data_IF_089270573210
#
_entry.id   IF_089270573210
#
_cell.length_a   1.000
_cell.length_b   1.000
_cell.length_c   1.000
_cell.angle_alpha   90.00
_cell.angle_beta   90.00
_cell.angle_gamma   90.00
#
_symmetry.space_group_name_H-M   'P 1'
#
loop_
_entity.id
_entity.type
_entity.pdbx_description
1 polymer ?
#
# COMPACT_ATOMS: atom_id res chain seq x y z
N UNK A 1 -24.51 10.26 -12.90
CA UNK A 1 -23.68 9.22 -13.85
C UNK A 1 -23.52 10.01 -14.87
N UNK A 2 -21.95 10.98 -14.70
CA UNK A 2 -21.91 11.79 -15.45
C UNK A 2 -22.01 11.47 -17.00
N UNK A 3 -22.49 11.73 -18.23
CA UNK A 3 -22.35 10.94 -19.51
C UNK A 3 -21.34 11.78 -20.02
N UNK A 4 -20.64 10.28 -20.85
CA UNK A 4 -19.48 10.41 -21.49
C UNK A 4 -19.77 11.31 -22.89
N UNK A 5 -19.28 12.72 -23.23
CA UNK A 5 -19.22 13.31 -24.54
C UNK A 5 -18.93 12.57 -25.56
N UNK A 6 -17.99 11.88 -25.93
CA UNK A 6 -17.70 10.97 -26.95
C UNK A 6 -18.73 10.41 -27.27
N UNK A 7 -19.78 9.59 -25.93
CA UNK A 7 -21.04 8.20 -26.25
C UNK A 7 -21.96 8.98 -26.64
N UNK A 8 -21.99 10.72 -26.06
CA UNK A 8 -23.59 11.49 -26.43
C UNK A 8 -23.17 11.92 -28.10
N UNK A 9 -22.20 12.14 -28.67
CA UNK A 9 -21.51 12.53 -29.78
C UNK A 9 -22.02 11.16 -30.79
N UNK A 10 -21.72 9.85 -30.35
CA UNK A 10 -21.28 8.57 -31.69
C UNK A 10 -22.95 8.68 -31.56
N UNK A 11 -23.81 8.29 -30.23
CA UNK A 11 -25.31 8.16 -30.38
C UNK A 11 -25.76 9.38 -31.64
N UNK A 12 -25.72 10.61 -31.35
CA UNK A 12 -26.03 12.25 -32.13
C UNK A 12 -25.73 11.23 -33.90
N UNK A 13 -24.46 10.81 -33.83
CA UNK A 13 -24.06 10.71 -35.19
C UNK A 13 -24.74 9.19 -35.95
N UNK A 14 -25.46 8.77 -34.83
CA UNK A 14 -25.84 7.04 -34.93
C UNK A 14 -27.27 7.81 -35.47
N UNK A 15 -27.94 8.58 -34.41
CA UNK A 15 -29.56 8.50 -35.09
C UNK A 15 -29.48 9.33 -36.46
N UNK A 16 -28.33 10.48 -36.45
CA UNK A 16 -28.50 11.23 -38.06
C UNK A 16 -28.32 10.20 -39.12
N UNK A 17 -27.20 9.15 -38.82
CA UNK A 17 -27.30 7.98 -39.90
C UNK A 17 -28.17 7.67 -39.88
N UNK A 18 -29.27 6.94 -39.54
CA UNK A 18 -30.56 6.48 -39.16
C UNK A 18 -31.72 7.43 -40.15
N UNK A 19 -31.99 8.95 -39.58
CA UNK A 19 -32.21 9.52 -40.31
C UNK A 19 -31.88 9.54 -41.74
N UNK A 20 -31.09 9.83 -42.01
CA UNK A 20 -30.10 10.47 -43.33
C UNK A 20 -30.98 8.83 -44.33
N UNK A 21 -30.99 7.76 -43.77
CA UNK A 21 -31.27 6.52 -44.63
C UNK A 21 -32.90 6.69 -44.83
N UNK A 22 -33.75 7.63 -43.48
CA UNK A 22 -34.84 7.33 -43.69
C UNK A 22 -35.71 6.42 -43.07
N UNK A 23 -34.83 5.54 -41.95
CA UNK A 23 -35.47 4.55 -41.09
C UNK A 23 -36.15 4.65 -39.72
N UNK A 24 -36.86 4.11 -39.64
CA UNK A 24 -37.73 4.13 -38.42
C UNK A 24 -37.14 3.83 -36.82
N UNK A 25 -36.17 3.41 -37.33
CA UNK A 25 -35.25 2.45 -35.85
C UNK A 25 -33.71 2.78 -35.98
N UNK A 26 -33.57 3.37 -34.88
CA UNK A 26 -31.47 3.23 -34.64
C UNK A 26 -31.34 1.80 -34.13
N UNK A 27 -30.38 1.32 -35.31
CA UNK A 27 -30.22 -0.20 -34.75
C UNK A 27 -28.84 0.10 -34.52
N UNK A 28 -28.25 -1.08 -33.86
CA UNK A 28 -26.80 -1.69 -33.19
C UNK A 28 -25.70 -1.10 -34.31
N UNK A 29 -26.31 -1.38 -35.64
CA UNK A 29 -25.42 -1.33 -37.21
C UNK A 29 -25.36 0.64 -37.22
N UNK A 30 -26.24 0.82 -36.99
CA UNK A 30 -26.17 2.54 -37.50
C UNK A 30 -24.78 2.66 -35.95
N UNK A 31 -24.92 2.58 -34.82
CA UNK A 31 -24.02 2.92 -33.49
C UNK A 31 -23.00 2.57 -33.39
N UNK A 32 -22.71 1.19 -34.50
CA UNK A 32 -21.14 0.62 -34.66
C UNK A 32 -20.78 1.38 -36.12
N UNK A 33 -21.58 1.90 -37.04
CA UNK A 33 -21.03 2.87 -38.26
C UNK A 33 -20.49 3.99 -37.61
N UNK A 34 -21.12 4.98 -36.83
CA UNK A 34 -20.57 5.58 -36.02
C UNK A 34 -19.74 5.73 -35.34
N UNK A 35 -19.25 4.53 -34.71
CA UNK A 35 -17.71 4.22 -34.00
C UNK A 35 -17.01 4.13 -34.74
N UNK A 36 -17.01 3.67 -35.82
CA UNK A 36 -15.92 3.20 -36.59
C UNK A 36 -15.55 4.32 -38.06
N UNK A 37 -16.51 5.43 -37.85
CA UNK A 37 -16.29 7.25 -37.85
C UNK A 37 -15.57 7.83 -37.34
N UNK A 38 -15.69 7.61 -36.20
CA UNK A 38 -15.28 8.45 -34.80
C UNK A 38 -13.89 8.48 -34.77
N UNK A 39 -12.86 9.43 -34.44
CA UNK A 39 -11.69 9.57 -35.39
C UNK A 39 -10.62 9.22 -33.69
N UNK A 40 -10.85 9.08 -32.50
CA UNK A 40 -10.46 8.29 -31.72
C UNK A 40 -10.34 6.74 -32.13
N UNK A 41 -11.37 6.36 -32.05
CA UNK A 41 -11.81 4.63 -32.27
C UNK A 41 -11.49 3.92 -33.41
N UNK A 42 -11.41 5.33 -34.71
CA UNK A 42 -10.86 4.59 -35.85
C UNK A 42 -9.26 4.89 -36.11
N UNK A 43 -8.48 5.47 -35.15
CA UNK A 43 -7.26 5.06 -35.01
C UNK A 43 -6.48 4.25 -34.35
N UNK A 44 -6.97 3.33 -33.32
CA UNK A 44 -6.99 2.39 -32.82
C UNK A 44 -7.68 1.20 -33.57
N UNK A 45 -8.55 0.87 -34.36
CA UNK A 45 -8.66 -0.16 -35.29
C UNK A 45 -7.74 -0.24 -36.42
N UNK A 46 -7.27 0.77 -36.50
CA UNK A 46 -6.29 0.67 -37.77
C UNK A 46 -4.84 0.31 -37.29
N UNK A 47 -4.71 0.68 -36.01
CA UNK A 47 -3.59 0.03 -35.15
C UNK A 47 -3.92 -1.90 -35.01
N UNK A 48 -4.56 -1.98 -34.34
CA UNK A 48 -5.31 -3.45 -34.48
C UNK A 48 -5.27 -3.91 -36.26
N UNK A 49 -5.05 -3.16 -36.85
CA UNK A 49 -4.93 -4.14 -38.31
C UNK A 49 -6.17 -4.76 -38.95
N UNK A 50 -7.04 -3.64 -38.54
CA UNK A 50 -8.54 -3.61 -39.15
C UNK A 50 -8.41 -2.50 -40.59
N UNK A 51 -9.11 -2.98 -41.81
CA UNK A 51 -8.56 -2.65 -42.82
C UNK A 51 -10.52 -1.44 -42.76
N UNK A 52 -10.27 -0.49 -41.89
CA UNK A 52 -11.56 0.45 -41.94
C UNK A 52 -12.41 1.01 -42.79
N UNK A 53 -11.71 1.40 -43.86
CA UNK A 53 -11.93 2.17 -45.46
C UNK A 53 -13.08 0.80 -45.88
N UNK A 54 -12.82 -0.51 -46.01
CA UNK A 54 -13.44 -1.80 -45.88
C UNK A 54 -14.66 -2.05 -45.30
N UNK A 55 -14.57 -1.78 -43.54
CA UNK A 55 -15.22 -2.10 -43.04
C UNK A 55 -16.23 -1.17 -42.96
N UNK A 56 -16.26 0.26 -43.72
CA UNK A 56 -17.04 1.11 -43.40
C UNK A 56 -17.99 1.41 -44.60
N UNK A 57 -17.53 0.53 -45.82
CA UNK A 57 -18.04 0.43 -46.70
C UNK A 57 -18.91 -0.40 -46.74
N UNK A 58 -18.67 -2.03 -46.79
CA UNK A 58 -19.40 -3.33 -46.26
C UNK A 58 -20.34 -2.48 -45.35
N UNK A 59 -20.75 -1.85 -44.30
CA UNK A 59 -21.04 -2.12 -43.33
C UNK A 59 -22.27 -0.67 -43.67
N UNK A 60 -22.19 0.35 -44.15
CA UNK A 60 -22.75 1.28 -45.02
C UNK A 60 -23.53 0.50 -46.00
N UNK A 61 -22.78 -0.22 -47.12
CA UNK A 61 -24.19 -0.86 -48.28
C UNK A 61 -24.99 -1.90 -46.80
N UNK A 62 -24.61 -2.15 -46.58
CA UNK A 62 -25.80 -3.19 -45.81
C UNK A 62 -26.82 -2.56 -44.89
N UNK A 63 -26.64 -1.39 -44.33
CA UNK A 63 -27.21 -0.55 -43.68
C UNK A 63 -28.60 0.37 -44.78
N UNK A 64 -27.48 0.51 -46.02
CA UNK A 64 -28.91 0.95 -47.39
C UNK A 64 -29.69 0.31 -47.60
N UNK A 65 -28.85 -1.22 -47.76
CA UNK A 65 -29.86 -2.21 -47.87
C UNK A 65 -31.21 -3.05 -47.42
N UNK A 66 -31.38 -2.02 -45.99
CA UNK A 66 -32.40 -2.42 -45.11
C UNK A 66 -33.82 -1.37 -45.51
N UNK A 67 -34.27 -1.81 -47.03
CA UNK A 67 -35.67 -0.93 -47.75
C UNK A 67 -36.62 -1.33 -46.56
N UNK A 68 -36.94 -2.35 -45.47
CA UNK A 68 -37.67 -2.56 -45.20
C UNK A 68 -38.31 -1.61 -43.87
N UNK A 69 -37.21 -0.70 -43.40
CA UNK A 69 -37.32 -0.23 -42.40
C UNK A 69 -37.67 1.42 -42.54
N UNK A 70 -37.34 1.72 -44.07
CA UNK A 70 -37.82 2.72 -44.71
C UNK A 70 -39.14 3.27 -44.56
N UNK A 71 -39.55 4.68 -43.80
CA UNK A 71 -40.76 5.26 -44.01
C UNK A 71 -40.51 6.63 -44.64
N UNK A 72 -41.85 6.95 -45.46
CA UNK A 72 -41.88 8.49 -46.21
C UNK A 72 -43.39 8.98 -45.38
N UNK A 73 -43.31 10.09 -44.66
CA UNK A 73 -42.08 10.82 -44.49
C UNK A 73 -41.90 10.65 -43.21
N UNK A 74 -40.16 10.51 -43.40
CA UNK A 74 -39.00 10.28 -42.43
C UNK A 74 -39.25 10.70 -40.99
N UNK A 75 -39.96 9.47 -40.12
CA UNK A 75 -40.04 9.85 -38.76
C UNK A 75 -39.12 9.71 -37.80
N UNK A 76 -38.92 10.70 -36.50
CA UNK A 76 -38.12 10.47 -35.89
C UNK A 76 -37.32 9.13 -35.07
N UNK A 77 -36.22 8.80 -36.03
CA UNK A 77 -35.97 7.18 -35.32
C UNK A 77 -35.78 6.76 -34.35
N UNK A 78 -36.53 5.95 -33.51
CA UNK A 78 -36.68 5.10 -32.39
C UNK A 78 -35.75 4.22 -31.98
N UNK A 79 -35.16 4.26 -30.71
CA UNK A 79 -34.31 2.65 -30.24
C UNK A 79 -35.21 1.68 -30.69
N UNK A 80 -34.30 0.73 -31.01
CA UNK A 80 -34.64 -0.77 -30.83
C UNK A 80 -34.07 -1.70 -29.20
N UNK A 81 -35.02 -2.86 -28.94
CA UNK A 81 -34.78 -3.41 -27.92
C UNK A 81 -33.30 -3.79 -27.44
N UNK A 82 -32.93 -4.29 -28.81
CA UNK A 82 -31.13 -4.79 -28.87
C UNK A 82 -30.47 -3.60 -28.81
N UNK A 83 -30.63 -2.52 -28.80
CA UNK A 83 -30.08 -1.56 -28.59
C UNK A 83 -29.73 -0.87 -27.39
N UNK A 84 -31.30 -0.93 -26.71
CA UNK A 84 -31.56 -1.02 -25.55
C UNK A 84 -30.63 -2.00 -24.55
N UNK A 85 -31.17 -3.17 -24.69
CA UNK A 85 -29.87 -4.47 -24.29
C UNK A 85 -28.35 -4.11 -24.31
N UNK A 86 -27.80 -3.35 -25.41
CA UNK A 86 -26.46 -3.05 -25.10
C UNK A 86 -26.28 -2.01 -24.38
N UNK A 87 -26.57 -0.85 -24.58
CA UNK A 87 -26.76 -0.35 -23.46
C UNK A 87 -26.61 -0.51 -21.87
N UNK A 88 -27.48 -0.88 -22.30
CA UNK A 88 -28.01 -1.73 -20.59
C UNK A 88 -26.61 -2.85 -20.02
N UNK A 89 -25.94 -3.47 -20.62
CA UNK A 89 -25.10 -4.83 -21.16
C UNK A 89 -23.83 -3.49 -20.19
N UNK A 90 -23.33 -2.85 -21.17
CA UNK A 90 -22.42 -1.94 -20.84
C UNK A 90 -22.13 -0.95 -19.95
N UNK A 91 -23.59 -0.42 -19.19
CA UNK A 91 -23.59 0.43 -18.02
C UNK A 91 -23.41 0.00 -16.81
N UNK A 92 -24.01 -1.70 -16.79
CA UNK A 92 -23.95 -2.96 -15.93
C UNK A 92 -22.39 -3.45 -15.95
N UNK A 93 -21.69 -3.70 -16.95
CA UNK A 93 -20.25 -3.90 -17.37
C UNK A 93 -19.61 -2.96 -15.97
N UNK A 94 -19.92 -1.32 -16.65
CA UNK A 94 -18.97 -0.69 -15.76
C UNK A 94 -19.52 -0.41 -14.61
N UNK A 95 -20.66 -0.31 -14.06
CA UNK A 95 -21.15 -0.88 -12.64
C UNK A 95 -20.69 -1.41 -11.83
N UNK A 96 -20.32 -2.81 -12.46
CA UNK A 96 -19.59 -4.25 -11.79
C UNK A 96 -17.62 -3.76 -11.22
N UNK A 97 -17.46 -2.88 -12.49
CA UNK A 97 -15.72 -2.52 -12.38
C UNK A 97 -15.20 -1.38 -11.50
N UNK A 98 -16.85 -0.43 -11.21
CA UNK A 98 -16.56 1.03 -10.36
C UNK A 98 -16.36 1.83 -11.05
N UNK A 99 -16.20 1.86 -12.50
CA UNK A 99 -16.44 3.10 -13.06
C UNK A 99 -17.32 3.83 -12.63
N UNK A 100 -17.26 4.92 -13.40
CA UNK A 100 -18.36 6.22 -13.39
C UNK A 100 -19.28 6.37 -14.65
N UNK A 101 -18.35 6.34 -15.72
CA UNK A 101 -18.38 7.05 -17.12
C UNK A 101 -18.52 5.11 -18.10
N UNK A 102 -19.17 4.73 -19.21
CA UNK A 102 -19.21 4.18 -19.84
C UNK A 102 -18.24 4.78 -21.34
N UNK A 103 -17.26 4.01 -21.47
CA UNK A 103 -16.06 4.29 -22.52
C UNK A 103 -16.64 3.71 -24.15
N UNK A 104 -16.02 3.97 -24.92
CA UNK A 104 -16.35 3.39 -26.36
C UNK A 104 -15.96 2.17 -26.64
N UNK A 105 -14.94 1.85 -25.89
CA UNK A 105 -14.77 -0.22 -26.17
C UNK A 105 -15.78 -0.72 -25.28
N UNK A 106 -16.05 0.08 -24.33
CA UNK A 106 -17.51 -0.86 -23.29
C UNK A 106 -18.30 -0.85 -24.49
N UNK A 107 -18.85 0.07 -24.97
CA UNK A 107 -20.23 -0.41 -25.78
C UNK A 107 -19.78 -1.18 -27.49
N UNK A 108 -18.87 -0.77 -27.84
CA UNK A 108 -18.18 -2.42 -28.17
C UNK A 108 -17.75 -3.71 -27.72
N UNK A 109 -17.62 -4.15 -26.39
CA UNK A 109 -17.58 -5.10 -25.96
C UNK A 109 -19.05 -5.84 -25.49
N UNK A 110 -19.84 -4.63 -25.27
CA UNK A 110 -21.54 -4.97 -25.17
C UNK A 110 -22.07 -5.47 -26.62
N UNK A 111 -21.59 -4.72 -27.59
CA UNK A 111 -21.98 -4.79 -29.10
C UNK A 111 -21.81 -6.52 -29.08
N UNK A 112 -20.53 -6.81 -29.32
CA UNK A 112 -19.76 -8.49 -29.12
C UNK A 112 -20.30 -9.17 -28.57
N UNK A 113 -21.42 -8.88 -27.69
CA UNK A 113 -22.11 -10.26 -26.59
C UNK A 113 -23.38 -9.78 -27.05
N UNK A 114 -23.64 -9.57 -27.89
CA UNK A 114 -25.23 -9.27 -28.67
C UNK A 114 -24.93 -10.37 -30.06
N UNK A 115 -24.96 -11.86 -29.91
CA UNK A 115 -24.72 -12.82 -30.88
C UNK A 115 -25.41 -12.55 -31.86
N UNK A 116 -26.69 -12.22 -32.01
CA UNK A 116 -27.99 -12.33 -32.69
C UNK A 116 -27.70 -10.81 -33.41
N UNK A 117 -26.99 -10.19 -33.34
CA UNK A 117 -26.98 -8.64 -34.14
C UNK A 117 -26.07 -9.11 -34.99
N UNK A 118 -26.27 -8.69 -36.49
CA UNK A 118 -25.30 -7.99 -37.87
C UNK A 118 -23.99 -7.38 -36.83
N UNK A 119 -24.46 -6.00 -36.41
CA UNK A 119 -23.10 -5.98 -35.26
C UNK A 119 -22.14 -6.76 -34.93
N UNK A 120 -22.72 -7.63 -34.37
CA UNK A 120 -21.75 -8.81 -34.20
C UNK A 120 -21.11 -9.06 -35.25
N UNK A 121 -22.05 -9.81 -35.94
CA UNK A 121 -21.11 -10.56 -37.24
C UNK A 121 -20.14 -9.81 -37.97
N UNK A 122 -20.10 -8.46 -38.78
CA UNK A 122 -19.22 -7.63 -38.77
C UNK A 122 -18.32 -7.09 -38.13
N UNK A 123 -18.49 -7.14 -36.58
CA UNK A 123 -17.11 -6.73 -35.67
C UNK A 123 -16.14 -8.77 -35.95
N UNK A 124 -16.95 -9.57 -35.80
CA UNK A 124 -16.08 -10.93 -36.40
C UNK A 124 -15.87 -10.59 -37.55
N UNK A 125 -16.29 -10.41 -38.40
CA UNK A 125 -16.05 -10.58 -39.86
C UNK A 125 -14.62 -9.93 -40.43
N UNK A 126 -14.45 -9.07 -39.47
CA UNK A 126 -13.25 -7.91 -39.91
C UNK A 126 -12.13 -8.29 -38.93
N UNK A 127 -12.39 -9.37 -38.07
CA UNK A 127 -11.37 -9.75 -36.98
C UNK A 127 -11.29 -8.98 -35.93
N UNK A 128 -12.63 -8.48 -35.65
CA UNK A 128 -12.09 -8.16 -33.79
C UNK A 128 -12.98 -9.27 -33.15
N UNK A 129 -12.53 -10.13 -32.51
CA UNK A 129 -12.76 -10.95 -31.13
C UNK A 129 -12.49 -10.12 -29.65
N UNK A 130 -13.85 -10.53 -29.05
CA UNK A 130 -13.50 -9.56 -27.83
C UNK A 130 -12.63 -9.60 -26.78
N UNK A 131 -12.30 -10.98 -26.90
CA UNK A 131 -10.88 -11.07 -25.67
C UNK A 131 -9.75 -10.26 -26.40
N UNK A 132 -9.52 -10.52 -27.40
CA UNK A 132 -8.04 -10.28 -28.15
C UNK A 132 -8.20 -9.10 -28.75
N UNK A 133 -9.17 -8.41 -28.46
CA UNK A 133 -9.20 -6.65 -28.65
C UNK A 133 -9.16 -6.40 -27.46
N UNK A 134 -9.77 -6.69 -26.22
CA UNK A 134 -9.42 -6.11 -25.00
C UNK A 134 -7.97 -5.97 -24.30
N UNK A 135 -7.55 -7.40 -24.99
CA UNK A 135 -6.22 -7.38 -24.36
C UNK A 135 -5.38 -6.32 -25.00
N UNK A 136 -5.41 -6.01 -26.51
CA UNK A 136 -4.94 -4.96 -27.33
C UNK A 136 -4.96 -3.70 -26.83
N UNK A 137 -6.40 -3.10 -26.41
CA UNK A 137 -7.14 -2.43 -26.16
C UNK A 137 -6.46 -1.29 -25.15
N UNK A 138 -5.92 -2.46 -23.61
CA UNK A 138 -5.59 -2.43 -22.41
C UNK A 138 -4.17 -2.41 -22.56
N UNK A 139 -3.38 -2.82 -23.67
CA UNK A 139 -1.82 -2.79 -23.78
C UNK A 139 -1.73 -1.12 -24.88
N UNK A 140 -2.44 -1.30 -25.58
CA UNK A 140 -2.37 0.50 -26.49
C UNK A 140 -2.76 1.61 -25.40
N UNK A 141 -3.94 1.58 -24.52
CA UNK A 141 -4.38 2.05 -23.59
C UNK A 141 -3.53 2.14 -22.22
N UNK A 142 -2.76 1.07 -22.07
CA UNK A 142 -1.89 1.35 -20.74
C UNK A 142 -0.69 2.22 -21.64
N UNK A 143 -0.51 2.30 -22.96
CA UNK A 143 0.44 3.24 -23.20
C UNK A 143 -0.36 4.97 -23.36
N UNK A 144 -1.65 4.91 -23.16
CA UNK A 144 -1.97 5.92 -22.87
C UNK A 144 -3.37 6.51 -21.52
N UNK A 145 -2.18 5.60 -20.74
CA UNK A 145 -2.38 6.82 -19.26
C UNK A 145 -0.86 7.19 -19.69
N UNK A 146 -1.40 8.84 -19.61
CA UNK A 146 -0.61 10.23 -20.36
C UNK A 146 0.63 9.25 -19.25
N UNK A 147 1.58 9.19 -19.86
CA UNK A 147 2.44 9.36 -19.36
C UNK A 147 2.73 10.64 -18.29
N UNK A 148 2.42 9.97 -17.36
CA UNK A 148 2.67 10.52 -15.87
C UNK A 148 3.39 11.55 -15.29
N UNK A 149 3.75 12.96 -15.82
CA UNK A 149 5.03 13.70 -15.72
C UNK A 149 5.31 13.24 -14.43
N UNK A 150 7.07 13.37 -14.17
CA UNK A 150 7.73 13.30 -13.13
C UNK A 150 7.12 14.26 -12.06
N UNK A 151 6.78 15.46 -12.42
CA UNK A 151 6.49 16.23 -11.42
C UNK A 151 4.73 15.65 -10.66
N UNK A 152 3.83 15.17 -11.72
CA UNK A 152 2.43 14.88 -11.36
C UNK A 152 2.87 13.58 -10.92
N UNK A 153 3.39 12.90 -10.95
CA UNK A 153 3.87 11.47 -10.00
C UNK A 153 4.31 11.72 -8.30
N UNK A 154 5.52 12.79 -8.86
CA UNK A 154 5.69 13.30 -7.27
C UNK A 154 4.65 14.13 -6.60
N UNK A 155 3.92 14.77 -6.94
CA UNK A 155 2.47 15.36 -6.63
C UNK A 155 1.52 14.76 -5.71
N UNK A 156 1.03 13.15 -6.64
CA UNK A 156 0.45 12.22 -6.00
C UNK A 156 1.18 11.43 -5.06
N UNK A 157 2.43 11.66 -4.93
CA UNK A 157 2.86 10.66 -3.97
C UNK A 157 3.20 11.79 -3.21
N UNK A 158 3.44 13.06 -2.64
CA UNK A 158 3.42 13.59 -1.57
C UNK A 158 2.09 13.91 -0.98
N UNK A 159 1.38 13.72 -1.43
CA UNK A 159 -0.32 13.72 -0.84
C UNK A 159 -0.82 12.23 -0.44
N UNK A 160 -0.09 11.17 -0.52
CA UNK A 160 -0.36 9.99 -0.32
C UNK A 160 0.56 9.46 0.88
N UNK A 161 1.85 9.81 0.34
CA UNK A 161 3.00 8.98 0.93
C UNK A 161 4.19 10.24 1.44
N UNK A 162 4.76 10.03 2.48
CA UNK A 162 6.13 10.47 3.18
C UNK A 162 7.30 10.04 1.95
N UNK A 163 8.34 10.93 1.68
CA UNK A 163 9.95 10.16 1.31
C UNK A 163 10.30 10.22 1.99
N UNK A 164 10.63 9.08 2.40
CA UNK A 164 11.97 8.94 3.70
C UNK A 164 13.48 9.44 2.87
N UNK A 165 13.68 9.48 1.85
CA UNK A 165 14.76 9.61 1.41
C UNK A 165 14.70 11.17 1.15
N UNK A 166 13.96 12.00 1.09
CA UNK A 166 14.04 13.33 1.08
C UNK A 166 14.03 13.79 2.93
N UNK A 167 13.45 13.25 4.08
CA UNK A 167 13.88 13.28 5.21
C UNK A 167 15.01 13.34 5.68
N UNK A 168 15.87 11.96 4.98
CA UNK A 168 16.89 11.58 5.49
C UNK A 168 18.27 12.75 4.89
N UNK A 169 17.98 13.26 3.43
CA UNK A 169 18.71 14.39 3.02
C UNK A 169 18.46 15.43 4.05
N UNK A 170 16.94 15.63 4.70
CA UNK A 170 17.37 17.16 6.23
C UNK A 170 17.75 16.45 7.30
N UNK A 171 18.29 15.55 7.22
CA UNK A 171 18.95 14.55 9.02
C UNK A 171 17.55 15.04 9.82
N UNK A 172 16.53 14.16 9.12
CA UNK A 172 15.11 14.60 10.28
C UNK A 172 14.62 12.73 10.41
N UNK A 173 15.40 12.35 9.67
CA UNK A 173 14.99 10.42 10.88
C UNK A 173 16.10 10.12 11.81
N UNK A 174 15.41 9.48 12.55
CA UNK A 174 16.50 8.31 13.56
C UNK A 174 17.61 7.29 13.21
N UNK A 175 18.37 7.57 13.41
CA UNK A 175 19.81 6.54 13.49
C UNK A 175 19.54 5.22 13.43
N UNK A 176 19.74 4.79 12.72
CA UNK A 176 19.69 3.13 12.62
C UNK A 176 20.58 2.74 13.32
N UNK A 177 20.87 1.53 14.42
CA UNK A 177 22.19 1.25 14.81
C UNK A 177 21.58 -0.23 15.40
N UNK A 178 22.89 -1.39 15.14
CA UNK A 178 22.66 -2.55 15.67
C UNK A 178 21.79 -2.79 14.63
N UNK A 179 20.94 -2.73 13.27
CA UNK A 179 20.49 -3.83 12.20
C UNK A 179 21.14 -4.04 10.97
N UNK A 180 22.87 -3.91 11.20
CA UNK A 180 23.17 -4.46 9.93
C UNK A 180 23.08 -5.34 9.08
N UNK A 181 22.53 -6.55 9.86
CA UNK A 181 22.46 -8.03 9.10
C UNK A 181 20.86 -7.95 9.00
N UNK A 182 19.79 -7.53 9.55
CA UNK A 182 18.78 -7.27 8.43
C UNK A 182 18.39 -6.29 7.76
N UNK A 183 18.99 -5.31 7.82
CA UNK A 183 18.95 -4.99 6.28
C UNK A 183 20.09 -4.70 5.25
N UNK A 184 20.82 -5.66 5.74
CA UNK A 184 21.73 -6.56 4.38
C UNK A 184 21.12 -7.73 4.24
N UNK A 185 19.94 -8.58 4.73
CA UNK A 185 19.16 -9.06 4.67
C UNK A 185 18.17 -9.02 3.53
N UNK A 186 17.16 -7.66 3.86
CA UNK A 186 16.67 -6.92 3.42
C UNK A 186 16.98 -6.62 1.60
N UNK A 187 18.22 -5.68 1.59
CA UNK A 187 19.32 -5.19 0.49
C UNK A 187 19.36 -6.72 -0.40
N UNK A 188 19.52 -8.17 0.10
CA UNK A 188 19.86 -8.99 -0.92
C UNK A 188 18.26 -9.37 -1.14
N UNK A 189 17.44 -9.36 -0.37
CA UNK A 189 15.94 -9.67 -1.12
C UNK A 189 15.78 -8.42 -2.14
N UNK A 190 15.52 -7.52 -2.00
CA UNK A 190 15.36 -6.48 -2.89
C UNK A 190 16.52 -6.55 -4.03
N UNK A 191 17.46 -7.29 -4.18
CA UNK A 191 18.43 -7.76 -4.94
C UNK A 191 17.86 -8.70 -5.96
N UNK A 192 16.31 -9.71 -5.70
CA UNK A 192 16.28 -10.61 -6.62
C UNK A 192 15.65 -10.63 -7.72
N UNK A 193 15.49 -11.30 -9.05
CA UNK A 193 14.99 -11.32 -9.60
C UNK A 193 13.15 -11.65 -9.26
N UNK A 194 13.58 -12.54 -8.71
CA UNK A 194 11.76 -13.22 -8.16
C UNK A 194 11.96 -13.16 -6.89
N UNK A 195 10.36 -12.64 -6.28
CA UNK A 195 10.11 -12.09 -4.98
C UNK A 195 11.64 -11.15 -4.47
N UNK A 196 11.30 -10.20 -5.22
CA UNK A 196 12.05 -9.02 -4.73
C UNK A 196 11.52 -7.99 -3.82
N UNK A 197 10.40 -8.49 -2.82
CA UNK A 197 9.91 -7.73 -1.84
C UNK A 197 9.95 -8.18 -0.68
N UNK A 198 10.09 -7.75 0.58
CA UNK A 198 10.22 -7.61 2.33
C UNK A 198 8.96 -7.35 2.58
N UNK A 199 8.68 -8.56 3.28
CA UNK A 199 7.63 -8.79 4.87
C UNK A 199 8.74 -8.83 5.95
N UNK A 200 8.57 -7.49 6.61
CA UNK A 200 9.26 -7.92 8.09
C UNK A 200 8.26 -8.00 8.73
N UNK A 201 8.75 -8.97 9.81
CA UNK A 201 7.59 -9.50 10.88
C UNK A 201 8.74 -9.64 12.15
N UNK A 202 7.88 -8.94 13.27
CA UNK A 202 8.43 -8.75 14.65
C UNK A 202 7.20 -8.20 15.59
N UNK A 203 7.89 -8.23 16.56
CA UNK A 203 6.59 -7.83 17.74
C UNK A 203 6.70 -5.77 17.63
N UNK A 204 6.00 -5.61 18.15
CA UNK A 204 5.50 -4.04 17.89
C UNK A 204 6.78 -3.53 18.99
N UNK A 205 7.50 -2.22 18.79
CA UNK A 205 8.15 -1.71 19.34
C UNK A 205 9.76 -2.52 19.32
N UNK A 206 9.90 -3.39 18.15
CA UNK A 206 11.53 -4.26 18.05
C UNK A 206 12.24 -3.30 16.98
N UNK A 207 11.88 -2.03 16.35
CA UNK A 207 12.12 -1.13 15.53
C UNK A 207 12.50 -1.55 14.07
N UNK A 208 10.97 -1.83 13.54
CA UNK A 208 10.81 -2.75 11.96
C UNK A 208 11.26 -1.28 11.82
N UNK A 209 10.24 0.25 11.82
CA UNK A 209 10.47 1.42 10.62
C UNK A 209 11.96 1.58 11.17
N UNK A 210 12.74 1.63 11.83
CA UNK A 210 14.15 2.19 12.36
C UNK A 210 15.25 1.61 10.96
N UNK A 211 14.78 0.00 10.69
CA UNK A 211 15.52 -0.40 9.19
C UNK A 211 14.90 0.27 7.91
N UNK A 212 14.14 0.93 7.98
CA UNK A 212 13.43 1.50 6.56
C UNK A 212 14.10 2.44 6.28
N UNK A 213 13.79 3.39 7.56
CA UNK A 213 15.07 4.70 8.08
C UNK A 213 16.25 4.55 7.51
N UNK A 214 17.18 3.68 8.04
CA UNK A 214 18.54 3.06 7.70
C UNK A 214 18.61 3.31 6.45
N UNK A 215 17.83 2.07 5.32
CA UNK A 215 17.75 1.96 4.29
C UNK A 215 17.98 3.41 3.66
N UNK A 216 16.87 4.12 3.85
CA UNK A 216 16.74 5.49 3.31
C UNK A 216 17.73 6.34 3.86
N UNK A 217 18.59 6.36 4.98
CA UNK A 217 20.00 7.15 5.13
C UNK A 217 21.21 6.72 4.11
N UNK A 218 21.26 5.33 4.04
CA UNK A 218 22.25 4.42 3.26
C UNK A 218 22.44 4.76 1.70
N UNK A 219 20.82 5.02 1.36
CA UNK A 219 20.68 5.39 -0.19
C UNK A 219 21.55 6.64 -0.29
N UNK A 220 21.06 7.82 0.40
CA UNK A 220 21.19 9.12 0.40
C UNK A 220 22.66 9.00 0.46
N UNK A 221 23.47 7.96 1.58
CA UNK A 221 24.90 8.39 1.49
C UNK A 221 25.46 7.63 0.49
N UNK A 222 25.00 6.88 0.05
CA UNK A 222 25.39 5.98 -1.36
C UNK A 222 26.57 5.13 -0.51
N UNK A 223 25.91 4.18 0.44
CA UNK A 223 26.05 3.60 0.57
C UNK A 223 25.79 1.78 0.59
N UNK A 224 25.01 2.28 -0.35
CA UNK A 224 24.08 0.89 -1.10
C UNK A 224 24.65 -0.19 -2.24
N UNK A 225 24.46 -1.40 -2.62
CA UNK A 225 25.17 -1.56 -3.81
C UNK A 225 24.40 -0.91 -5.22
N UNK A 226 25.41 -0.83 -6.39
CA UNK A 226 25.08 -0.20 -7.51
C UNK A 226 23.17 -0.23 -7.37
N UNK A 227 22.45 -1.16 -7.66
CA UNK A 227 21.22 -1.36 -8.07
C UNK A 227 20.12 -0.35 -7.25
N UNK A 228 20.56 0.07 -6.19
CA UNK A 228 19.58 1.00 -5.27
C UNK A 228 20.12 1.91 -5.07
N UNK A 229 20.81 2.64 -5.66
CA UNK A 229 21.66 3.86 -6.16
C UNK A 229 20.46 4.95 -6.89
N UNK A 230 19.99 5.99 -6.50
CA UNK A 230 19.27 6.46 -7.01
C UNK A 230 17.55 6.55 -6.72
N UNK A 231 17.89 5.20 -5.70
CA UNK A 231 16.24 4.93 -5.48
C UNK A 231 15.87 5.96 -4.33
N UNK A 232 14.40 6.16 -4.44
CA UNK A 232 13.52 7.00 -3.49
C UNK A 232 12.88 5.62 -2.55
N UNK A 233 12.82 6.03 -1.41
CA UNK A 233 11.73 5.29 -0.14
C UNK A 233 11.02 6.62 0.29
N UNK A 234 9.52 5.86 -0.58
CA UNK A 234 8.01 6.34 -0.02
C UNK A 234 7.22 5.67 1.01
N UNK A 235 7.02 6.14 1.73
CA UNK A 235 6.09 5.42 3.19
C UNK A 235 5.00 5.82 3.33
N UNK A 236 3.89 4.97 2.71
CA UNK A 236 2.36 4.70 2.29
C UNK A 236 1.59 5.49 3.97
N UNK A 237 1.00 6.50 3.87
CA UNK A 237 0.36 7.02 4.67
C UNK A 237 -1.23 6.34 4.41
N UNK A 238 -1.18 5.62 5.16
CA UNK A 238 -2.98 4.65 5.65
C UNK A 238 -3.69 5.76 5.35
N UNK A 239 -3.94 6.85 6.52
CA UNK A 239 -4.64 7.59 7.55
C UNK A 239 -4.98 8.15 5.92
N UNK A 240 -3.95 8.89 4.99
CA UNK A 240 -4.31 9.78 4.35
C UNK A 240 -5.02 9.10 3.22
N UNK A 241 -5.07 7.75 2.57
CA UNK A 241 -5.83 7.19 1.78
C UNK A 241 -7.35 7.08 2.40
N UNK A 242 -7.14 6.56 3.59
CA UNK A 242 -8.70 6.83 4.35
C UNK A 242 -9.98 8.39 4.19
N UNK A 243 -9.16 8.84 4.30
CA UNK A 243 -9.27 10.08 4.36
C UNK A 243 -10.31 10.75 3.87
N UNK A 244 -11.02 10.92 3.85
CA UNK A 244 -12.34 11.51 2.95
C UNK A 244 -13.10 10.53 1.61
N UNK A 245 -12.57 9.25 2.10
CA UNK A 245 -12.83 7.81 1.76
C UNK A 245 -14.49 7.78 2.06
N UNK A 246 -15.35 7.96 1.54
CA UNK A 246 -16.72 7.07 2.32
C UNK A 246 -16.99 6.08 1.52
N UNK A 247 -17.04 5.47 0.54
CA UNK A 247 -16.81 4.21 -0.53
C UNK A 247 -15.57 3.66 -0.42
N UNK A 248 -15.58 2.38 -0.42
CA UNK A 248 -14.40 1.54 -0.43
C UNK A 248 -13.85 1.72 -2.34
N UNK A 249 -14.43 1.79 -3.17
CA UNK A 249 -14.21 2.27 -4.62
C UNK A 249 -13.54 3.52 -4.42
N UNK A 250 -13.16 4.67 -4.00
CA UNK A 250 -12.66 5.73 -3.43
C UNK A 250 -11.69 5.32 -3.01
N UNK A 251 -11.45 4.58 -2.13
CA UNK A 251 -9.99 3.69 -1.16
C UNK A 251 -9.01 3.47 -2.41
N UNK A 252 -9.83 2.56 -2.96
CA UNK A 252 -9.27 1.67 -4.45
C UNK A 252 -8.55 2.23 -5.09
N UNK A 253 -9.31 3.64 -5.54
CA UNK A 253 -8.98 4.66 -7.01
C UNK A 253 -7.76 5.38 -6.44
N UNK A 254 -7.40 6.11 -5.32
CA UNK A 254 -6.50 6.68 -4.70
C UNK A 254 -5.19 5.75 -4.24
N UNK A 255 -5.43 4.52 -4.09
CA UNK A 255 -3.95 3.61 -3.93
C UNK A 255 -3.74 3.19 -5.40
N UNK A 256 -4.58 3.15 -6.68
CA UNK A 256 -4.33 2.70 -7.74
C UNK A 256 -3.55 3.81 -8.47
N UNK A 257 -3.80 5.24 -8.27
CA UNK A 257 -3.20 6.70 -8.26
C UNK A 257 -1.72 6.05 -7.90
N UNK A 258 -1.84 6.06 -6.73
CA UNK A 258 0.10 6.18 -5.92
C UNK A 258 0.71 4.69 -6.54
N UNK A 259 -0.20 3.61 -7.20
CA UNK A 259 0.71 2.39 -7.59
C UNK A 259 1.50 3.03 -9.15
N UNK A 260 0.15 3.87 -9.79
CA UNK A 260 0.42 4.16 -10.95
C UNK A 260 1.71 5.12 -10.67
N UNK A 261 1.78 6.20 -9.93
CA UNK A 261 2.53 7.16 -9.61
C UNK A 261 4.08 6.86 -9.38
N UNK A 262 4.18 5.54 -8.36
CA UNK A 262 5.82 4.96 -8.28
C UNK A 262 5.72 3.92 -9.56
N UNK A 263 5.26 3.49 -10.64
CA UNK A 263 5.32 2.70 -11.93
C UNK A 263 5.83 3.77 -12.68
N UNK A 264 5.71 4.81 -12.91
CA UNK A 264 5.86 6.09 -13.44
C UNK A 264 7.00 6.69 -13.27
N UNK A 265 7.35 7.10 -11.89
CA UNK A 265 8.65 7.30 -11.38
C UNK A 265 9.85 6.67 -11.39
N UNK A 266 9.73 5.23 -11.79
CA UNK A 266 10.58 4.17 -11.07
C UNK A 266 11.56 4.24 -10.42
N UNK A 267 12.61 3.39 -9.99
CA UNK A 267 13.46 3.71 -9.24
C UNK A 267 12.71 3.64 -7.52
N UNK A 268 11.67 3.26 -7.60
CA UNK A 268 11.14 3.28 -5.83
C UNK A 268 10.76 2.55 -5.57
N UNK A 269 10.99 2.60 -3.88
CA UNK A 269 10.62 1.56 -2.83
C UNK A 269 9.18 1.93 -2.31
N UNK A 270 8.21 1.46 -2.08
CA UNK A 270 7.14 1.67 -1.51
C UNK A 270 7.43 0.94 0.03
N UNK A 271 7.42 1.81 0.92
CA UNK A 271 7.39 1.28 2.08
C UNK A 271 6.02 0.96 2.90
N UNK A 272 5.51 -0.01 3.59
CA UNK A 272 4.18 -0.12 3.74
C UNK A 272 3.65 -0.50 5.18
N UNK A 273 4.09 0.87 6.87
CA UNK A 273 3.73 0.10 7.98
C UNK A 273 2.51 -0.27 8.31
N UNK A 274 2.41 -1.44 8.97
CA UNK A 274 1.14 -2.20 9.46
C UNK A 274 0.03 -2.49 8.35
N UNK A 275 1.00 -3.23 7.65
CA UNK A 275 0.32 -3.08 6.20
C UNK A 275 -0.70 -4.45 6.63
N UNK A 276 -0.88 -4.46 7.55
CA UNK A 276 -2.29 -6.13 8.10
C UNK A 276 -3.55 -4.95 8.33
N UNK A 277 -3.37 -3.42 8.47
CA UNK A 277 -4.09 -2.48 8.62
C UNK A 277 -5.49 -2.86 7.35
N UNK A 278 -4.71 -2.89 6.06
CA UNK A 278 -5.03 -2.71 4.92
C UNK A 278 -5.84 -4.27 4.51
N UNK A 279 -5.32 -5.26 5.32
CA UNK A 279 -5.88 -6.67 5.14
C UNK A 279 -7.15 -6.77 5.54
N UNK A 280 -7.51 -6.04 6.62
CA UNK A 280 -8.91 -5.83 7.84
C UNK A 280 -9.48 -4.59 7.98
N UNK A 281 -8.92 -3.30 6.95
CA UNK A 281 -10.40 -1.97 7.12
C UNK A 281 -11.41 -2.70 5.94
N UNK A 282 -12.49 -3.36 6.41
CA UNK A 282 -13.65 -3.29 6.06
C UNK A 282 -14.35 -4.58 6.60
N UNK A 283 -14.16 -4.53 7.83
CA UNK A 283 -14.77 -6.18 8.53
C UNK A 283 -16.19 -5.38 9.33
N UNK A 284 -17.10 -4.90 8.49
CA UNK A 284 -18.39 -5.19 8.86
C UNK A 284 -19.13 -6.17 8.41
N UNK A 285 -18.74 -7.19 7.73
CA UNK A 285 -19.51 -8.15 6.82
C UNK A 285 -19.68 -7.97 5.90
N UNK A 286 -18.46 -9.30 5.01
CA UNK A 286 -18.58 -9.51 3.96
C UNK A 286 -17.89 -9.15 3.08
N UNK A 287 -16.70 -8.13 2.96
CA UNK A 287 -15.47 -8.07 2.38
C UNK A 287 -14.36 -7.17 2.66
N UNK A 288 -13.56 -8.01 2.65
CA UNK A 288 -11.73 -7.95 2.87
C UNK A 288 -11.80 -7.19 1.55
N UNK A 289 -11.05 -5.77 2.15
CA UNK A 289 -10.55 -5.07 1.34
C UNK A 289 -9.45 -6.00 0.56
N UNK A 290 -9.49 -6.20 -0.97
CA UNK A 290 -8.46 -7.72 -1.86
C UNK A 290 -7.37 -6.48 -2.22
N UNK A 291 -6.45 -5.73 -1.07
CA UNK A 291 -5.72 -5.29 -0.91
C UNK A 291 -4.13 -6.25 -1.94
N UNK A 292 -4.32 -7.33 -1.33
CA UNK A 292 -3.41 -8.41 -2.03
C UNK A 292 -3.73 -8.57 -3.83
N UNK A 293 -4.96 -8.28 -3.79
CA UNK A 293 -5.66 -8.17 -5.34
C UNK A 293 -4.80 -7.04 -5.80
N UNK A 294 -5.04 -5.30 -5.23
CA UNK A 294 -4.15 -4.40 -5.78
C UNK A 294 -3.11 -4.43 -6.26
N UNK A 295 -2.36 -5.04 -5.10
CA UNK A 295 -0.44 -5.18 -4.97
C UNK A 295 -0.33 -6.12 -6.43
N UNK A 296 -1.34 -7.47 -6.31
CA UNK A 296 -0.38 -8.09 -7.45
C UNK A 296 -0.17 -7.83 -8.49
N UNK A 297 -0.75 -7.07 -8.89
CA UNK A 297 -0.58 -7.12 -10.77
C UNK A 297 1.08 -5.86 -10.68
N UNK A 298 1.00 -4.96 -9.73
CA UNK A 298 2.16 -4.02 -9.64
C UNK A 298 3.64 -4.31 -9.51
N UNK A 299 3.35 -5.92 -8.24
CA UNK A 299 4.37 -6.39 -7.89
C UNK A 299 4.86 -7.84 -9.51
N UNK A 300 4.11 -8.02 -10.11
CA UNK A 300 4.00 -8.85 -10.65
C UNK A 300 4.58 -9.03 -11.98
N UNK A 301 4.58 -7.63 -12.35
CA UNK A 301 5.35 -6.74 -13.57
C UNK A 301 7.14 -6.36 -13.26
N UNK A 302 7.26 -6.69 -11.71
CA UNK A 302 8.41 -6.61 -10.98
C UNK A 302 9.13 -5.19 -11.07
N UNK A 303 8.92 -4.00 -12.04
CA UNK A 303 8.99 -2.74 -11.87
C UNK A 303 8.84 -1.95 -10.17
N UNK A 304 8.45 -2.35 -9.11
CA UNK A 304 7.60 -1.81 -7.93
C UNK A 304 8.34 -2.81 -6.90
N UNK A 305 9.05 -2.39 -6.25
CA UNK A 305 9.91 -2.89 -4.91
C UNK A 305 9.03 -2.16 -3.44
N UNK A 306 8.46 -3.47 -2.70
CA UNK A 306 7.49 -3.57 -1.57
C UNK A 306 8.57 -4.11 -0.73
N UNK A 307 8.43 -3.31 0.27
CA UNK A 307 8.45 -3.42 1.93
C UNK A 307 7.44 -3.42 2.79
N UNK A 308 7.00 -4.03 3.40
CA UNK A 308 5.78 -4.38 4.32
C UNK A 308 6.26 -4.89 5.80
N UNK A 309 5.17 -4.02 6.55
CA UNK A 309 5.55 -4.61 8.28
C UNK A 309 4.90 -4.76 9.09
N UNK A 310 4.92 -5.98 9.32
CA UNK A 310 3.82 -6.44 10.36
C UNK A 310 4.34 -7.31 11.77
N UNK A 311 3.26 -7.20 12.56
CA UNK A 311 3.55 -8.07 13.60
C UNK A 311 3.14 -9.66 13.78
N UNK A 312 3.67 -10.44 14.50
CA UNK A 312 3.20 -11.79 14.34
C UNK A 312 2.43 -12.18 14.41
N UNK A 313 1.26 -12.08 15.38
CA UNK A 313 0.24 -12.03 15.33
C UNK A 313 -0.79 -12.13 14.15
N UNK A 314 -0.74 -11.03 13.83
CA UNK A 314 -1.18 -10.34 12.67
C UNK A 314 -0.72 -10.96 11.37
N UNK A 315 0.18 -11.37 11.35
CA UNK A 315 1.34 -11.84 9.98
C UNK A 315 0.54 -13.58 9.89
N UNK A 316 0.09 -14.30 10.85
CA UNK A 316 -0.39 -15.42 11.35
C UNK A 316 -2.14 -15.42 11.25
N UNK A 317 -2.73 -14.17 11.22
CA UNK A 317 -4.12 -14.40 10.78
C UNK A 317 -4.18 -14.09 9.49
N UNK A 318 -3.93 -13.27 8.91
CA UNK A 318 -3.69 -12.46 7.62
C UNK A 318 -2.82 -12.96 6.45
N UNK A 319 -1.47 -12.63 6.77
CA UNK A 319 -1.22 -13.26 5.61
C UNK A 319 -0.49 -14.13 5.25
N UNK A 320 -0.35 -15.23 6.24
CA UNK A 320 0.05 -16.63 6.24
C UNK A 320 -1.10 -17.25 5.58
N UNK A 321 -2.29 -16.99 5.24
CA UNK A 321 -3.59 -17.40 4.57
C UNK A 321 -3.46 -17.21 2.72
N UNK A 322 -3.14 -16.48 2.95
CA UNK A 322 -2.60 -15.58 1.57
C UNK A 322 -2.03 -16.44 0.91
N UNK A 323 -1.77 -17.34 0.56
CA UNK A 323 -0.35 -18.27 -0.34
C UNK A 323 0.29 -17.60 -1.48
N UNK A 324 -0.86 -16.60 -2.32
CA UNK A 324 -0.90 -16.00 -3.51
C UNK A 324 0.12 -14.72 -3.71
N UNK A 325 -0.16 -13.76 -1.75
CA UNK A 325 0.55 -12.49 -1.44
C UNK A 325 2.01 -13.08 -0.97
N UNK A 326 2.21 -14.25 -0.51
CA UNK A 326 3.43 -14.96 0.62
C UNK A 326 4.36 -15.84 -1.09
N UNK A 327 3.62 -16.00 -2.18
CA UNK A 327 4.76 -16.33 -2.96
C UNK A 327 5.74 -15.18 -3.88
N UNK A 328 5.24 -13.88 -3.00
CA UNK A 328 5.88 -12.66 -4.16
C UNK A 328 6.48 -12.18 -2.98
N UNK A 329 6.45 -12.18 -1.50
CA UNK A 329 7.06 -11.72 -0.71
C UNK A 329 8.12 -12.81 0.41
N UNK A 330 9.63 -12.48 0.55
CA UNK A 330 10.26 -12.50 1.49
C UNK A 330 9.98 -12.12 2.97
N UNK A 331 10.05 -13.00 3.76
CA UNK A 331 10.11 -13.12 5.27
C UNK A 331 11.22 -12.73 5.98
N UNK A 332 11.51 -11.90 6.27
CA UNK A 332 12.57 -11.62 7.22
C UNK A 332 12.21 -11.06 8.55
N UNK A 333 12.37 -12.11 9.64
CA UNK A 333 12.26 -11.90 11.00
C UNK A 333 13.19 -10.75 11.58
N UNK A 334 12.33 -10.03 12.26
CA UNK A 334 12.81 -9.35 13.15
C UNK A 334 12.86 -9.28 14.46
N UNK A 335 13.71 -9.68 15.13
CA UNK A 335 13.84 -10.64 16.78
C UNK A 335 14.36 -8.87 17.42
N UNK A 336 13.68 -9.03 18.63
CA UNK A 336 13.99 -8.40 19.96
C UNK A 336 15.23 -8.24 20.58
N UNK A 337 15.94 -6.94 19.85
CA UNK A 337 17.68 -7.06 20.54
C UNK A 337 18.01 -7.25 21.59
N UNK A 338 19.42 -7.78 21.70
CA UNK A 338 20.20 -8.09 23.00
C UNK A 338 20.01 -6.82 23.76
N UNK A 339 20.76 -6.84 25.26
CA UNK A 339 20.91 -5.62 26.00
C UNK A 339 22.23 -5.22 25.69
N UNK A 340 23.46 -5.65 25.31
CA UNK A 340 24.22 -4.93 24.73
C UNK A 340 23.59 -4.13 23.35
N UNK A 341 23.16 -4.33 22.06
CA UNK A 341 22.40 -3.81 21.31
C UNK A 341 22.13 -3.00 21.68
N UNK A 342 20.89 -3.23 22.20
CA UNK A 342 19.90 -2.04 23.29
C UNK A 342 20.59 -0.70 23.97
N UNK A 343 21.60 -0.73 24.51
CA UNK A 343 22.77 -0.09 24.93
C UNK A 343 23.07 0.89 23.89
N UNK A 344 23.55 0.45 22.69
CA UNK A 344 23.96 1.18 21.73
C UNK A 344 23.10 1.81 21.23
N UNK A 345 21.88 1.03 20.98
CA UNK A 345 20.85 2.07 20.21
C UNK A 345 20.77 3.39 21.24
N UNK A 346 20.80 2.75 22.82
CA UNK A 346 20.15 4.03 23.18
C UNK A 346 21.40 5.13 23.33
N UNK A 347 22.42 4.96 23.51
CA UNK A 347 23.97 5.71 23.09
C UNK A 347 23.77 6.18 21.62
N UNK A 348 23.39 6.03 20.91
CA UNK A 348 23.49 6.54 19.75
C UNK A 348 22.07 7.59 19.31
N UNK A 349 21.35 7.24 20.59
CA UNK A 349 19.80 7.96 20.58
C UNK A 349 20.15 9.21 21.66
N UNK A 350 21.07 9.05 22.35
CA UNK A 350 21.50 9.89 23.49
C UNK A 350 21.55 11.01 23.09
N UNK A 351 22.18 11.80 22.06
CA UNK A 351 22.53 13.01 21.73
C UNK A 351 20.84 13.70 20.74
N UNK A 352 20.40 13.24 20.64
CA UNK A 352 19.31 13.85 20.08
C UNK A 352 18.04 13.99 21.31
N UNK A 353 18.23 12.77 22.20
CA UNK A 353 17.17 13.28 23.69
C UNK A 353 18.07 13.82 24.25
N UNK A 354 19.40 14.31 24.88
CA UNK A 354 20.01 15.52 25.47
C UNK A 354 19.80 16.99 24.67
N UNK A 355 19.69 16.65 23.31
CA UNK A 355 19.18 18.33 22.62
C UNK A 355 17.59 18.27 22.55
N UNK A 356 17.07 17.55 22.54
CA UNK A 356 15.59 18.14 22.81
C UNK A 356 15.04 18.66 24.13
N UNK A 357 15.27 17.49 25.02
CA UNK A 357 15.32 17.77 26.36
C UNK A 357 15.71 19.21 26.88
N UNK A 358 17.14 19.74 26.59
CA UNK A 358 18.19 20.20 27.30
C UNK A 358 18.96 19.66 28.85
N UNK A 359 19.15 18.04 28.74
CA UNK A 359 19.77 17.77 29.20
C UNK A 359 21.03 16.88 29.06
N UNK A 360 21.38 16.13 30.28
CA UNK A 360 23.24 14.97 29.68
C UNK A 360 22.34 13.86 30.20
N UNK A 361 22.88 12.67 29.76
CA UNK A 361 22.54 11.13 30.27
C UNK A 361 23.78 10.45 30.52
N UNK A 362 23.60 10.48 31.39
CA UNK A 362 24.71 9.24 32.21
C UNK A 362 24.56 7.86 31.51
N UNK A 363 26.22 7.84 31.48
CA UNK A 363 26.09 6.14 30.71
C UNK A 363 25.29 5.18 32.04
N UNK A 364 25.59 5.60 33.18
CA UNK A 364 24.96 4.48 33.93
C UNK A 364 23.49 4.51 33.70
N UNK A 365 22.63 5.83 33.30
CA UNK A 365 21.32 5.92 33.48
C UNK A 365 20.89 4.96 31.92
N UNK A 366 21.86 4.70 31.19
CA UNK A 366 22.03 3.97 29.76
C UNK A 366 21.55 2.43 30.33
N UNK A 367 22.36 2.08 31.09
CA UNK A 367 22.66 0.20 31.58
C UNK A 367 21.80 0.10 32.18
N UNK A 368 20.86 1.53 33.35
CA UNK A 368 20.14 1.33 34.74
C UNK A 368 18.75 0.82 33.44
N UNK A 369 18.58 2.11 32.46
CA UNK A 369 17.21 1.83 31.66
C UNK A 369 17.37 0.62 31.06
N UNK A 370 17.99 -0.37 30.06
CA UNK A 370 18.03 -1.84 29.39
C UNK A 370 17.93 -2.57 30.24
N UNK A 371 18.61 -2.44 31.69
CA UNK A 371 18.18 -3.77 32.69
C UNK A 371 17.35 -3.47 33.66
N UNK A 372 16.73 -2.87 34.05
CA UNK A 372 15.37 -2.35 34.58
C UNK A 372 13.84 -2.53 33.77
N UNK A 373 14.59 -1.87 32.60
CA UNK A 373 12.93 -2.15 31.33
C UNK A 373 13.12 -4.17 31.35
N UNK A 374 14.12 -4.26 30.98
CA UNK A 374 14.27 -6.39 30.63
C UNK A 374 13.95 -6.67 31.78
N UNK A 375 13.57 -6.37 32.96
CA UNK A 375 13.29 -6.99 34.39
C UNK A 375 12.12 -6.85 34.69
N UNK A 376 11.41 -5.69 34.37
CA UNK A 376 10.29 -5.00 35.15
C UNK A 376 9.39 -4.86 34.30
N UNK A 377 9.92 -4.68 33.06
CA UNK A 377 8.29 -4.18 31.86
C UNK A 377 9.05 -5.50 31.13
N UNK A 378 7.50 -6.54 30.80
CA UNK A 378 7.51 -7.68 30.19
C UNK A 378 6.74 -7.61 29.09
N UNK A 379 5.27 -6.63 28.98
CA UNK A 379 4.33 -5.93 27.98
C UNK A 379 5.38 -5.33 27.17
N UNK A 380 5.93 -5.03 27.00
CA UNK A 380 6.89 -4.42 25.41
C UNK A 380 8.34 -5.08 25.32
N UNK A 381 8.73 -4.49 24.46
CA UNK A 381 10.06 -5.05 23.81
C UNK A 381 11.10 -4.22 23.30
N UNK A 382 12.32 -4.18 23.69
CA UNK A 382 12.90 -3.56 23.09
C UNK A 382 13.37 -3.26 22.10
N UNK A 383 13.89 -2.15 21.35
CA UNK A 383 14.68 -0.97 22.35
C UNK A 383 13.26 -0.41 23.10
N UNK A 384 12.19 -0.11 22.10
CA UNK A 384 10.94 0.88 22.73
C UNK A 384 10.59 0.98 24.36
N UNK A 385 10.80 -0.19 24.79
CA UNK A 385 10.90 -0.22 26.37
C UNK A 385 11.76 0.85 27.17
N UNK A 386 12.95 0.44 26.47
CA UNK A 386 14.15 1.28 27.13
C UNK A 386 14.35 2.47 26.64
N UNK A 387 13.76 3.06 25.66
CA UNK A 387 13.63 4.28 25.21
C UNK A 387 12.64 5.37 25.74
N UNK A 388 11.24 4.53 26.43
CA UNK A 388 10.14 4.93 26.66
C UNK A 388 10.88 5.33 28.27
N UNK A 389 11.65 4.69 28.82
CA UNK A 389 11.84 4.97 29.88
C UNK A 389 12.91 5.96 29.97
N UNK A 390 14.34 6.26 29.18
CA UNK A 390 14.81 7.36 29.18
C UNK A 390 14.24 8.77 29.00
N UNK A 391 13.55 8.86 27.97
CA UNK A 391 12.51 9.60 27.30
C UNK A 391 11.75 10.46 28.19
N UNK A 392 10.74 9.79 29.26
CA UNK A 392 10.09 9.85 30.41
C UNK A 392 10.86 10.06 31.56
N UNK A 393 11.99 9.81 31.94
CA UNK A 393 12.99 10.65 32.44
C UNK A 393 13.30 11.88 32.43
N UNK A 394 13.76 12.30 31.06
CA UNK A 394 14.33 13.69 30.88
C UNK A 394 13.12 14.65 30.22
N UNK A 395 12.03 13.92 30.12
CA UNK A 395 10.81 14.66 30.06
C UNK A 395 10.52 15.47 31.87
N UNK A 396 10.80 14.62 32.42
CA UNK A 396 10.08 14.63 33.46
C UNK A 396 10.91 16.03 34.05
N UNK A 397 12.42 15.75 34.26
CA UNK A 397 13.62 17.11 34.60
C UNK A 397 13.29 18.27 33.37
N UNK A 398 12.87 18.13 32.19
CA UNK A 398 12.59 19.32 31.67
C UNK A 398 11.09 19.89 31.63
N UNK A 399 10.12 19.75 32.70
CA UNK A 399 8.88 20.14 32.80
C UNK A 399 9.91 20.74 34.44
N UNK A 400 10.09 20.48 35.11
CA UNK A 400 11.12 21.00 36.76
C UNK A 400 11.85 22.57 35.97
N UNK A 401 12.54 22.84 34.55
CA UNK A 401 13.29 23.70 34.33
C UNK A 401 14.44 24.58 35.07
N UNK A 402 14.67 23.33 35.74
CA UNK A 402 15.74 24.24 36.81
C UNK A 402 17.15 23.78 35.77
N UNK A 403 17.24 24.36 34.73
CA UNK A 403 18.55 24.20 33.27
C UNK A 403 19.39 23.17 33.35
N UNK A 404 20.08 22.72 32.87
CA UNK A 404 21.13 21.62 32.35
C UNK A 404 20.83 20.65 33.54
N UNK A 405 20.43 19.69 33.60
CA UNK A 405 20.45 18.65 34.84
C UNK A 405 20.88 16.90 33.74
N UNK A 406 21.97 16.19 34.72
CA UNK A 406 22.22 15.18 34.30
C UNK A 406 21.21 13.83 34.98
N UNK A 407 20.71 12.96 33.62
CA UNK A 407 19.68 12.30 34.50
C UNK A 407 20.70 10.91 34.74
N UNK A 408 20.38 10.59 35.91
CA UNK A 408 21.02 9.43 36.69
C UNK A 408 20.43 8.01 37.36
N UNK A 409 21.15 7.24 37.58
CA UNK A 409 20.43 5.94 37.34
C UNK A 409 19.04 5.90 38.40
N UNK A 410 19.47 6.51 39.67
CA UNK A 410 18.39 6.75 40.29
C UNK A 410 16.93 7.47 39.85
N UNK A 411 17.02 8.26 39.06
CA UNK A 411 15.86 9.31 38.50
C UNK A 411 15.33 8.00 37.15
N UNK A 412 16.00 7.34 36.59
CA UNK A 412 15.70 6.15 35.79
C UNK A 412 14.98 4.56 36.79
N UNK A 413 14.96 4.71 37.96
CA UNK A 413 14.27 3.80 39.05
C UNK A 413 13.51 4.51 39.19
N UNK A 414 12.87 5.67 39.44
CA UNK A 414 11.86 7.22 39.78
C UNK A 414 11.17 6.87 39.09
N UNK A 415 11.38 6.87 37.79
CA UNK A 415 10.60 6.97 36.27
C UNK A 415 10.00 4.99 36.29
N UNK A 416 10.79 4.48 35.96
CA UNK A 416 10.07 2.75 36.59
C UNK A 416 8.73 2.90 37.69
N UNK A 417 9.00 3.07 38.74
CA UNK A 417 8.30 2.72 39.55
C UNK A 417 7.15 3.86 39.43
N UNK A 418 6.96 4.77 38.70
CA UNK A 418 5.80 5.27 38.47
C UNK A 418 5.25 4.65 37.15
N UNK A 419 5.75 4.03 36.35
CA UNK A 419 5.15 2.99 35.79
C UNK A 419 4.52 1.94 35.97
N UNK A 420 5.32 1.38 36.64
CA UNK A 420 5.51 -0.23 37.15
C UNK A 420 4.27 -0.33 38.84
N UNK A 421 4.05 1.09 39.68
CA UNK A 421 3.55 0.65 40.31
C UNK A 421 4.29 0.71 41.76
N UNK A 422 5.73 -0.07 41.47
CA UNK A 422 6.62 -0.82 42.12
C UNK A 422 7.45 0.38 42.93
N UNK A 423 7.58 0.32 44.57
CA UNK A 423 8.29 0.95 45.67
C UNK A 423 9.49 0.98 45.02
N UNK A 424 10.53 2.26 45.19
CA UNK A 424 11.47 2.43 44.71
C UNK A 424 12.72 1.57 45.84
N UNK A 425 12.23 1.87 46.98
CA UNK A 425 12.60 0.60 48.08
C UNK A 425 13.08 -0.72 47.79
N UNK A 426 12.02 -0.91 47.08
CA UNK A 426 12.21 -2.94 46.38
C UNK A 426 13.23 -2.48 45.34
N UNK A 427 12.99 -1.49 44.57
CA UNK A 427 13.98 -1.65 43.26
C UNK A 427 15.58 -1.50 43.56
N UNK A 428 15.90 -0.98 44.45
CA UNK A 428 17.46 -0.57 45.61
C UNK A 428 17.56 -1.88 46.70
N UNK A 429 16.73 -2.57 47.11
CA UNK A 429 17.52 -3.64 48.24
C UNK A 429 17.10 -4.99 47.54
N UNK A 430 16.72 -5.36 46.59
CA UNK A 430 16.75 -6.70 45.92
C UNK A 430 18.45 -7.22 45.83
N UNK A 431 19.37 -7.13 45.35
CA UNK A 431 20.97 -7.53 45.60
C UNK A 431 21.41 -7.79 46.83
N UNK A 432 21.38 -7.78 47.94
CA UNK A 432 22.11 -8.25 49.21
C UNK A 432 22.19 -8.95 50.62
N UNK A 433 20.61 -8.70 50.79
CA UNK A 433 20.36 -9.06 51.49
C UNK A 433 18.98 -10.03 52.40
N UNK A 434 18.21 -10.00 51.56
CA UNK A 434 16.83 -10.69 50.94
C UNK A 434 17.11 -12.34 50.50
N UNK A 435 18.01 -12.39 50.07
CA UNK A 435 18.75 -14.22 49.77
C UNK A 435 19.78 -14.58 50.96
N UNK A 436 20.37 -13.83 51.46
CA UNK A 436 21.01 -14.14 52.62
C UNK A 436 20.03 -14.20 54.19
N UNK A 437 18.89 -13.32 54.15
CA UNK A 437 18.00 -13.40 55.27
C UNK A 437 16.49 -14.29 54.64
N UNK A 438 16.91 -15.00 53.62
CA UNK A 438 15.58 -16.05 53.41
C UNK A 438 15.80 -17.05 54.18
N UNK A 439 16.88 -17.83 54.17
CA UNK A 439 17.02 -19.21 54.85
C UNK A 439 16.86 -18.81 56.14
N UNK A 440 17.33 -17.70 57.03
CA UNK A 440 17.06 -17.79 58.64
C UNK A 440 15.34 -17.33 58.51
N UNK A 441 14.51 -16.57 57.63
CA UNK A 441 13.74 -16.20 57.81
C UNK A 441 12.51 -17.31 57.09
N UNK A 442 12.67 -18.49 56.48
CA UNK A 442 12.39 -19.40 56.33
C UNK A 442 12.24 -20.18 57.99
N UNK A 443 13.51 -20.46 58.59
CA UNK A 443 13.93 -21.11 59.40
C UNK A 443 13.12 -20.58 60.97
N UNK A 444 12.88 -19.36 60.88
CA UNK A 444 11.97 -18.73 61.81
C UNK A 444 10.59 -18.74 62.08
N UNK A 445 10.02 -19.43 60.65
CA UNK A 445 8.61 -19.66 60.23
C UNK A 445 8.13 -21.14 60.52
N UNK A 446 10.09 -21.73 59.91
CA UNK A 446 9.47 -23.25 59.95
C UNK A 446 9.44 -24.04 60.90
N UNK A 447 8.91 -24.61 62.07
CA UNK A 447 10.14 -25.27 63.14
C UNK A 447 10.13 -26.79 62.60
N UNK A 448 11.70 -27.39 62.90
CA UNK A 448 11.70 -29.07 62.88
C UNK A 448 12.27 -29.16 61.63
N UNK A 449 12.07 -28.44 60.37
CA UNK A 449 12.66 -28.82 58.94
C UNK A 449 13.80 -27.97 58.50
N UNK A 450 14.93 -28.12 59.85
CA UNK A 450 16.09 -27.14 59.47
C UNK A 450 17.21 -27.94 58.32
N UNK A 451 17.17 -29.47 58.34
CA UNK A 451 17.81 -30.11 57.25
C UNK A 451 17.37 -29.77 55.98
N UNK A 452 15.69 -29.62 55.68
CA UNK A 452 15.45 -29.37 53.97
C UNK A 452 15.61 -27.73 53.66
N UNK A 453 15.71 -26.93 54.25
CA UNK A 453 15.85 -25.71 54.46
C UNK A 453 17.22 -25.50 53.76
N UNK A 454 18.43 -26.18 54.74
CA UNK A 454 19.14 -25.74 54.41
C UNK A 454 20.00 -26.60 52.94
N UNK A 455 19.04 -27.52 52.38
CA UNK A 455 19.51 -28.55 51.25
C UNK A 455 18.10 -27.55 50.00
N UNK A 456 18.10 -26.53 50.13
CA UNK A 456 17.58 -25.62 49.31
C UNK A 456 18.20 -24.18 48.67
#
# INVERSE_FOLDING_TARGET
MQNNPEIEQILESAVTIAYSCKHEYVLTEHVLLALIRHDTFRSTLDKYGVNVKLFDQELNAYINSLTSLIKDPAPQPRKTNSLERVFNRALTQVLFTGRRQVSVVDLMIAMLAETNSHAHYFLLKHGIKGQEFIDFWQSTNNTVTAVMSDNQATQILEEYCSNLTALAKGDQLEPMIGRSAELEEMITVLARRFKANVLMVGDPGVGKTAIIDGLAQEIVNNKVPEFLKGYEVWSLEIGSLLAGSKYRGEFEEKFKQVIAALDAKRNCILFIDEAHTMMGAGSSGQSNLDFANMLKPAITKGNLKVVASTTWEEYYESFEKDRALMRRFHRVAIDEPNSSTTEQILIGLSPRLEKFHNVLIATEAISAAVELSGRYIHDRKNPDKSIDLIDGACAKERVKDQGQVTITREMIMAQLANITDIPIDRLQNERSNKILELENNIKQKLYGQDQAVDAV
#
